data_IF_895581795381
#
_entry.id   IF_895581795381
#
_cell.length_a   1.000
_cell.length_b   1.000
_cell.length_c   1.000
_cell.angle_alpha   90.00
_cell.angle_beta   90.00
_cell.angle_gamma   90.00
#
_symmetry.space_group_name_H-M   'P 1'
#
loop_
_entity.id
_entity.type
_entity.pdbx_description
1 polymer ?
#
# COMPACT_ATOMS: atom_id res chain seq x y z
N UNK A 1 -3.91 6.81 28.89
CA UNK A 1 -2.85 6.85 29.83
C UNK A 1 -2.09 5.93 29.86
N UNK A 2 -2.44 4.53 29.33
CA UNK A 2 -2.03 3.38 29.32
C UNK A 2 -0.92 3.37 28.13
N UNK A 3 -1.52 4.13 26.55
CA UNK A 3 -0.83 3.48 25.45
C UNK A 3 0.29 4.66 25.84
N UNK A 4 0.11 5.34 26.36
CA UNK A 4 1.29 6.27 27.22
C UNK A 4 2.16 6.11 27.80
N UNK A 5 1.88 5.47 28.56
CA UNK A 5 2.91 4.29 29.46
C UNK A 5 3.58 3.60 28.52
N UNK A 6 3.00 2.70 27.40
CA UNK A 6 3.59 1.82 26.52
C UNK A 6 4.54 2.37 26.16
N UNK A 7 4.31 3.16 24.94
CA UNK A 7 5.27 3.71 24.19
C UNK A 7 6.51 4.60 25.01
N UNK A 8 6.23 5.26 26.41
CA UNK A 8 7.44 5.67 26.86
C UNK A 8 7.95 4.55 27.64
N UNK A 9 8.17 3.11 28.00
CA UNK A 9 8.46 2.41 28.70
C UNK A 9 9.95 1.88 27.52
N UNK A 10 9.05 1.73 26.01
CA UNK A 10 9.69 0.89 25.15
C UNK A 10 10.84 2.25 24.22
N UNK A 11 10.08 3.58 24.58
CA UNK A 11 11.24 4.76 24.21
C UNK A 11 12.54 4.92 25.42
N UNK A 12 12.05 4.73 26.45
CA UNK A 12 13.44 4.92 27.41
C UNK A 12 14.02 3.53 27.96
N UNK A 13 13.77 2.63 26.77
CA UNK A 13 14.70 1.24 26.20
C UNK A 13 15.22 0.93 25.05
N UNK A 14 15.13 2.14 24.41
CA UNK A 14 15.28 2.28 22.86
C UNK A 14 17.19 1.56 22.81
N UNK A 15 17.15 0.55 21.84
CA UNK A 15 18.19 0.37 21.24
C UNK A 15 18.41 -0.08 19.94
N UNK A 16 19.03 -0.07 19.17
CA UNK A 16 19.62 0.55 17.71
C UNK A 16 19.16 -1.00 17.16
N UNK A 17 18.72 -1.77 17.26
CA UNK A 17 18.20 -3.63 17.15
C UNK A 17 16.59 -3.77 17.55
N UNK A 18 15.97 -2.79 18.92
CA UNK A 18 14.70 -2.48 18.98
C UNK A 18 13.37 -2.22 17.64
N UNK A 19 12.85 -2.88 17.49
CA UNK A 19 11.20 -2.44 16.00
C UNK A 19 10.38 -3.07 16.97
N UNK A 20 9.33 -1.85 17.11
CA UNK A 20 8.21 -2.20 17.98
C UNK A 20 7.08 -2.07 16.85
N UNK A 21 5.81 -2.57 17.35
CA UNK A 21 4.77 -2.85 16.10
C UNK A 21 3.36 -2.70 17.13
N UNK A 22 2.69 -1.73 16.75
CA UNK A 22 1.45 -1.03 17.41
C UNK A 22 0.36 -1.26 16.19
N UNK A 23 -0.89 -2.02 16.46
CA UNK A 23 -2.32 -1.40 16.15
C UNK A 23 -2.29 -0.24 16.86
N UNK A 24 -3.37 0.50 15.94
CA UNK A 24 -3.99 1.67 16.41
C UNK A 24 -5.34 1.82 16.11
N UNK A 25 -5.95 2.24 16.54
CA UNK A 25 -7.66 2.80 15.88
C UNK A 25 -7.63 4.30 15.76
N UNK A 26 -8.23 4.75 14.16
CA UNK A 26 -7.35 4.95 13.06
C UNK A 26 -7.80 6.98 13.36
N UNK A 27 -8.76 7.47 14.47
CA UNK A 27 -9.93 8.22 14.76
C UNK A 27 -9.08 8.78 16.17
N UNK A 28 -8.32 8.14 16.84
CA UNK A 28 -8.21 8.41 18.67
C UNK A 28 -6.45 8.38 18.73
N UNK A 29 -5.84 9.26 18.39
CA UNK A 29 -4.62 10.02 18.31
C UNK A 29 -4.49 10.67 19.53
N UNK A 30 -4.29 11.07 20.94
CA UNK A 30 -4.70 12.33 21.45
C UNK A 30 -2.90 13.13 21.23
N UNK A 31 -2.85 14.60 21.61
CA UNK A 31 -1.46 14.88 21.12
C UNK A 31 -0.42 14.82 21.96
N UNK A 32 -0.45 14.03 23.40
CA UNK A 32 0.14 13.42 24.35
C UNK A 32 1.32 12.56 23.85
N UNK A 33 0.33 11.61 23.03
CA UNK A 33 0.83 10.58 22.55
C UNK A 33 1.71 10.54 20.97
N UNK A 34 1.46 11.91 20.11
CA UNK A 34 1.36 12.63 19.05
C UNK A 34 3.14 13.22 19.69
N UNK A 35 3.26 13.26 20.44
CA UNK A 35 4.47 13.53 21.36
C UNK A 35 5.39 13.02 21.80
N UNK A 36 5.17 11.79 22.08
CA UNK A 36 6.29 10.87 22.14
C UNK A 36 6.12 9.73 21.31
N UNK A 37 5.34 9.53 20.17
CA UNK A 37 5.64 9.24 18.90
C UNK A 37 6.47 9.45 17.85
N UNK A 38 6.64 10.88 17.99
CA UNK A 38 7.86 11.92 17.27
C UNK A 38 9.02 11.56 18.11
N UNK A 39 9.36 11.42 19.06
CA UNK A 39 10.58 11.13 19.72
C UNK A 39 11.28 10.05 18.97
N UNK A 40 10.37 8.70 18.69
CA UNK A 40 10.99 7.61 18.44
C UNK A 40 11.75 7.86 16.93
N UNK A 41 13.11 7.10 16.88
CA UNK A 41 14.43 7.26 15.90
C UNK A 41 13.80 6.41 14.74
N UNK A 42 14.13 7.18 13.85
CA UNK A 42 13.69 6.25 12.15
C UNK A 42 13.91 4.91 12.20
N UNK A 43 12.97 4.08 11.79
CA UNK A 43 13.23 2.56 11.47
C UNK A 43 12.90 1.76 12.81
N UNK A 44 12.38 2.43 13.53
CA UNK A 44 12.06 1.60 14.88
C UNK A 44 10.73 1.41 15.34
N UNK A 45 9.95 1.93 14.74
CA UNK A 45 8.44 2.05 15.30
C UNK A 45 7.80 2.21 13.83
N UNK A 46 6.45 0.64 13.87
CA UNK A 46 5.41 0.50 12.44
C UNK A 46 4.22 1.19 13.47
N UNK A 47 3.22 1.33 13.05
CA UNK A 47 1.89 1.47 12.78
C UNK A 47 0.71 0.69 12.07
N UNK A 48 -0.27 -0.29 12.37
CA UNK A 48 -1.25 -0.88 11.55
C UNK A 48 -2.58 0.14 11.96
N UNK A 49 -3.17 0.50 10.75
CA UNK A 49 -3.76 1.50 11.12
C UNK A 49 -5.35 0.65 10.10
N UNK A 50 -6.30 -0.01 10.75
CA UNK A 50 -7.12 -0.57 10.20
C UNK A 50 -8.18 0.34 10.14
N UNK A 51 -8.42 0.75 8.73
CA UNK A 51 -9.66 2.03 8.26
C UNK A 51 -10.75 0.65 8.03
N UNK A 52 -10.35 -0.10 7.11
CA UNK A 52 -11.32 -1.11 6.85
C UNK A 52 -11.95 -0.48 6.02
N UNK A 53 -12.71 0.22 5.68
CA UNK A 53 -13.67 1.36 4.47
C UNK A 53 -13.85 2.81 5.04
N UNK A 54 -13.79 3.78 3.93
CA UNK A 54 -14.27 5.15 3.70
C UNK A 54 -15.51 5.20 4.30
N UNK A 55 -16.36 4.29 3.62
CA UNK A 55 -17.83 4.14 3.41
C UNK A 55 -18.45 4.63 4.90
N UNK A 56 -19.06 5.53 5.20
CA UNK A 56 -20.01 5.35 6.38
C UNK A 56 -21.15 4.92 6.72
N UNK A 57 -22.01 4.37 5.51
CA UNK A 57 -22.79 3.22 5.28
C UNK A 57 -22.40 2.06 5.66
N UNK A 58 -21.28 1.89 5.50
CA UNK A 58 -20.56 0.02 5.39
C UNK A 58 -19.95 0.40 6.76
N UNK A 59 -19.52 0.82 7.43
CA UNK A 59 -19.07 1.49 8.60
C UNK A 59 -20.32 1.20 9.86
N UNK A 60 -21.26 2.08 9.64
CA UNK A 60 -22.51 1.86 10.50
C UNK A 60 -23.00 0.36 10.71
N UNK A 61 -23.08 -0.10 9.31
CA UNK A 61 -23.68 -1.41 8.97
C UNK A 61 -22.68 -2.16 9.81
N UNK A 62 -21.37 -2.32 9.49
CA UNK A 62 -20.20 -3.39 10.68
C UNK A 62 -20.46 -2.89 11.68
N UNK A 63 -20.81 -2.04 12.53
CA UNK A 63 -20.94 -1.51 13.97
C UNK A 63 -19.44 -0.66 13.99
N UNK A 64 -18.95 -0.58 12.78
CA UNK A 64 -17.17 0.59 12.87
C UNK A 64 -18.09 2.25 14.05
N UNK A 65 -17.59 2.55 14.80
CA UNK A 65 -17.54 3.75 14.98
C UNK A 65 -16.66 4.20 14.98
N UNK A 66 -15.98 5.30 13.61
CA UNK A 66 -15.21 5.57 13.36
C UNK A 66 -15.42 7.25 12.85
N UNK A 67 -14.31 8.38 12.90
CA UNK A 67 -14.38 9.55 12.27
C UNK A 67 -13.43 9.72 11.48
N UNK A 68 -14.21 9.95 10.04
CA UNK A 68 -12.98 9.64 8.26
C UNK A 68 -12.62 11.11 8.15
N UNK A 69 -12.59 12.17 9.19
CA UNK A 69 -12.12 13.67 8.80
C UNK A 69 -10.62 13.13 9.81
N UNK A 70 -11.25 13.03 11.28
CA UNK A 70 -9.97 12.90 11.71
C UNK A 70 -9.38 11.65 11.63
N UNK A 71 -9.52 10.58 10.75
CA UNK A 71 -8.56 9.41 10.73
C UNK A 71 -7.84 9.98 9.54
N UNK A 72 -8.00 10.71 8.68
CA UNK A 72 -7.36 11.03 7.58
C UNK A 72 -6.15 12.23 8.09
N UNK A 73 -6.66 13.18 9.05
CA UNK A 73 -5.93 13.92 10.18
C UNK A 73 -4.78 13.36 10.98
N UNK A 74 -5.24 12.17 11.52
CA UNK A 74 -3.99 11.10 12.25
C UNK A 74 -3.63 10.64 11.02
N UNK A 75 -3.46 10.28 10.56
CA UNK A 75 -2.91 9.79 9.00
C UNK A 75 -1.68 10.81 8.99
N UNK A 76 -2.20 11.91 7.85
CA UNK A 76 -1.17 12.73 7.63
C UNK A 76 -0.70 13.16 8.60
N UNK A 77 -1.01 13.41 10.04
CA UNK A 77 -0.07 13.67 11.06
C UNK A 77 0.95 12.51 11.13
N UNK A 78 0.63 11.13 11.25
CA UNK A 78 1.74 9.93 11.11
C UNK A 78 2.95 10.21 10.33
N UNK A 79 2.41 10.37 8.90
CA UNK A 79 2.53 10.17 7.70
C UNK A 79 4.42 11.31 8.11
N UNK A 80 3.74 12.97 8.26
CA UNK A 80 4.60 14.12 8.02
C UNK A 80 5.17 14.61 9.33
N UNK A 81 5.14 14.22 10.16
CA UNK A 81 5.31 14.46 11.93
C UNK A 81 6.16 13.43 12.72
N UNK A 82 5.75 12.08 12.19
CA UNK A 82 6.19 11.19 12.63
C UNK A 82 7.66 10.61 11.98
N UNK A 83 8.29 9.76 11.99
CA UNK A 83 9.42 8.68 11.89
C UNK A 83 8.73 7.08 11.66
N UNK A 84 7.49 7.12 12.36
CA UNK A 84 6.63 6.13 12.09
C UNK A 84 6.85 5.34 10.65
N UNK A 85 6.72 4.03 10.47
CA UNK A 85 6.24 3.29 9.22
C UNK A 85 4.67 3.36 9.50
N UNK A 86 3.94 3.42 8.50
CA UNK A 86 2.59 3.99 8.60
C UNK A 86 1.75 2.57 7.40
N UNK A 87 1.39 1.54 8.07
CA UNK A 87 0.60 0.33 7.15
C UNK A 87 -0.81 0.94 7.57
N UNK A 88 -1.36 0.93 6.74
CA UNK A 88 -3.22 1.37 6.43
C UNK A 88 -4.21 0.10 6.08
N UNK A 89 -5.40 -0.77 6.43
CA UNK A 89 -5.78 -1.83 6.06
C UNK A 89 -7.16 -0.75 5.65
N UNK A 90 -7.38 -1.40 4.03
CA UNK A 90 -8.65 -1.93 3.75
C UNK A 90 -9.21 -3.24 3.63
N UNK A 91 -10.34 -3.54 3.65
CA UNK A 91 -10.91 -4.70 3.35
C UNK A 91 -12.02 -4.31 2.55
N UNK A 92 -11.78 -5.07 1.37
CA UNK A 92 -12.86 -5.62 0.27
C UNK A 92 -13.79 -6.54 0.62
N UNK A 93 -15.18 -6.24 -0.03
CA UNK A 93 -16.28 -7.29 0.23
C UNK A 93 -17.32 -7.09 1.64
N UNK A 94 -17.04 -6.11 1.92
CA UNK A 94 -17.87 -5.55 3.38
C UNK A 94 -19.16 -5.32 2.74
N UNK A 95 -20.39 -5.89 3.47
CA UNK A 95 -21.60 -6.05 3.50
C UNK A 95 -22.54 -4.38 3.00
N UNK A 96 -22.67 -4.53 2.01
CA UNK A 96 -23.24 -3.61 1.06
C UNK A 96 -22.16 -2.55 0.43
N UNK A 97 -21.17 -2.84 0.41
CA UNK A 97 -19.58 -2.05 -0.39
C UNK A 97 -19.97 -2.62 -1.58
N UNK A 98 -19.91 -1.66 -2.74
CA UNK A 98 -19.74 -1.82 -3.90
C UNK A 98 -18.24 -1.07 -4.46
N UNK A 99 -17.84 -1.69 -5.49
CA UNK A 99 -16.61 -1.68 -6.58
C UNK A 99 -16.16 0.01 -6.22
N UNK A 100 -17.40 0.77 -6.58
CA UNK A 100 -17.18 2.35 -7.08
C UNK A 100 -16.66 2.87 -5.43
N UNK A 101 -17.35 2.63 -4.27
CA UNK A 101 -17.55 3.01 -3.17
C UNK A 101 -16.00 2.75 -2.52
N UNK A 102 -15.79 1.44 -3.12
CA UNK A 102 -14.46 0.93 -2.04
C UNK A 102 -13.51 1.71 -3.10
N UNK A 103 -13.55 2.09 -4.38
CA UNK A 103 -12.41 2.98 -5.25
C UNK A 103 -12.21 4.28 -5.02
N UNK A 104 -13.42 4.79 -4.71
CA UNK A 104 -13.37 6.10 -4.01
C UNK A 104 -12.61 5.95 -2.46
N UNK A 105 -13.05 5.14 -1.62
CA UNK A 105 -12.34 5.25 -0.04
C UNK A 105 -10.46 4.77 -0.35
N UNK A 106 -10.27 3.79 -1.28
CA UNK A 106 -8.77 3.90 -1.48
C UNK A 106 -8.27 4.78 -2.22
N UNK A 107 -8.69 5.58 -3.00
CA UNK A 107 -7.72 6.96 -3.81
C UNK A 107 -8.29 7.85 -2.93
N UNK A 108 -8.82 7.94 -1.47
CA UNK A 108 -8.78 8.91 -0.56
C UNK A 108 -7.86 8.32 0.27
N UNK A 109 -7.68 7.41 0.44
CA UNK A 109 -6.07 7.07 1.76
C UNK A 109 -5.13 7.13 0.56
N UNK A 110 -4.65 6.39 -0.86
CA UNK A 110 -3.43 6.83 -1.49
C UNK A 110 -2.70 8.10 -1.97
N UNK A 111 -4.21 9.42 -1.70
CA UNK A 111 -4.21 10.49 -1.18
C UNK A 111 -3.57 11.09 0.02
N UNK A 112 -3.65 10.18 1.11
CA UNK A 112 -2.67 10.30 2.24
C UNK A 112 -1.59 9.78 2.77
N UNK A 113 -1.10 9.08 1.36
CA UNK A 113 0.40 8.17 1.52
C UNK A 113 0.48 7.71 2.60
N UNK A 114 0.08 6.63 2.89
CA UNK A 114 0.52 5.55 3.83
C UNK A 114 1.56 4.96 3.29
N UNK A 115 2.87 4.51 4.17
CA UNK A 115 4.02 3.71 3.32
C UNK A 115 3.28 2.49 2.50
N UNK A 116 2.57 1.68 3.24
CA UNK A 116 2.06 0.77 2.73
C UNK A 116 0.69 0.90 2.42
N UNK A 117 -0.26 0.39 1.87
CA UNK A 117 -1.83 -0.01 1.73
C UNK A 117 -1.80 -1.45 2.32
N UNK A 118 -2.61 -2.30 2.81
CA UNK A 118 -2.76 -3.60 3.31
C UNK A 118 -4.21 -4.11 2.37
N UNK A 119 -3.91 -4.62 1.31
CA UNK A 119 -5.51 -4.58 0.61
C UNK A 119 -6.02 -6.08 1.11
N UNK A 120 -7.17 -5.92 2.10
CA UNK A 120 -7.57 -7.35 2.86
C UNK A 120 -8.96 -7.59 1.89
N UNK A 121 -8.73 -9.30 1.41
CA UNK A 121 -10.18 -9.48 1.56
C UNK A 121 -11.17 -9.83 2.87
N UNK A 122 -12.27 -9.66 2.65
CA UNK A 122 -13.22 -10.11 3.81
C UNK A 122 -13.29 -11.35 3.76
N UNK A 123 -12.74 -12.09 5.29
CA UNK A 123 -12.58 -13.42 5.88
C UNK A 123 -13.91 -13.83 6.91
N UNK A 124 -14.86 -14.53 6.78
CA UNK A 124 -15.62 -15.12 7.45
C UNK A 124 -15.13 -15.72 8.78
N UNK A 125 -14.47 -15.37 9.66
CA UNK A 125 -14.10 -16.14 11.42
C UNK A 125 -14.89 -16.54 11.95
N UNK A 126 -15.22 -17.94 12.41
CA UNK A 126 -15.84 -18.28 13.21
C UNK A 126 -16.19 -17.29 14.53
N UNK A 127 -17.41 -17.72 14.97
CA UNK A 127 -17.99 -16.03 15.95
C UNK A 127 -18.03 -15.04 15.86
N UNK A 128 -17.63 -14.54 14.74
CA UNK A 128 -17.75 -12.81 14.10
C UNK A 128 -18.51 -12.68 13.80
N UNK A 129 -19.25 -10.95 14.34
CA UNK A 129 -20.64 -10.66 14.47
C UNK A 129 -20.52 -10.32 12.53
N UNK A 130 -19.68 -10.31 11.45
CA UNK A 130 -20.05 -10.53 9.96
C UNK A 130 -21.19 -11.57 9.44
N UNK A 131 -21.20 -12.75 10.31
CA UNK A 131 -22.65 -13.70 9.99
C UNK A 131 -23.83 -13.28 10.15
N UNK A 132 -24.34 -12.49 10.93
CA UNK A 132 -25.21 -11.54 11.00
C UNK A 132 -26.14 -10.96 9.40
N UNK A 133 -25.10 -10.79 8.44
CA UNK A 133 -25.18 -10.24 7.41
C UNK A 133 -24.95 -11.51 6.36
N UNK A 134 -25.17 -12.69 6.18
CA UNK A 134 -24.83 -13.31 5.83
C UNK A 134 -26.00 -13.46 4.50
N UNK A 135 -27.43 -13.78 5.23
CA UNK A 135 -28.72 -13.99 4.31
C UNK A 135 -29.15 -12.82 3.92
N UNK A 136 -28.70 -11.27 4.55
CA UNK A 136 -29.42 -10.25 3.86
C UNK A 136 -28.37 -9.71 3.15
N UNK A 137 -27.29 -9.99 2.94
CA UNK A 137 -26.33 -9.18 1.86
C UNK A 137 -26.27 -10.76 0.67
N UNK A 138 -26.62 -11.60 0.96
CA UNK A 138 -26.22 -13.02 0.05
C UNK A 138 -25.03 -13.70 0.01
N UNK A 139 -24.36 -13.20 1.35
CA UNK A 139 -22.82 -13.06 1.57
C UNK A 139 -22.35 -14.78 1.05
N UNK A 140 -21.50 -15.68 0.15
CA UNK A 140 -20.91 -16.67 -0.25
C UNK A 140 -19.91 -16.32 -0.01
N UNK A 141 -19.06 -17.56 0.79
CA UNK A 141 -17.77 -17.61 1.47
C UNK A 141 -17.66 -19.15 0.96
N UNK A 142 -15.98 -18.89 1.26
CA UNK A 142 -15.26 -20.21 0.56
C UNK A 142 -15.60 -21.27 1.55
N UNK A 143 -15.84 -22.51 1.46
CA UNK A 143 -15.84 -23.54 2.60
C UNK A 143 -14.69 -23.96 3.34
N UNK A 144 -12.94 -23.84 2.72
CA UNK A 144 -12.21 -23.71 3.05
C UNK A 144 -11.15 -22.86 3.77
N UNK A 145 -10.77 -22.84 4.79
CA UNK A 145 -9.75 -21.66 4.72
C UNK A 145 -8.94 -21.07 4.39
N UNK A 146 -8.62 -20.00 4.26
CA UNK A 146 -9.62 -18.70 5.52
C UNK A 146 -10.85 -18.45 5.15
N UNK A 147 -11.71 -18.68 4.78
CA UNK A 147 -13.16 -18.51 4.76
C UNK A 147 -13.34 -17.24 3.92
N UNK A 148 -12.67 -16.66 2.89
CA UNK A 148 -12.78 -15.70 2.15
C UNK A 148 -14.37 -15.85 1.79
N UNK A 149 -14.64 -14.22 1.17
CA UNK A 149 -15.58 -13.90 0.54
C UNK A 149 -15.65 -14.20 -0.98
N UNK A 150 -16.66 -15.00 -1.54
CA UNK A 150 -16.49 -15.31 -3.21
C UNK A 150 -17.56 -14.23 -4.00
N UNK A 151 -18.66 -13.92 -3.00
CA UNK A 151 -19.40 -13.10 -3.67
C UNK A 151 -20.38 -12.14 -2.74
N UNK A 152 -21.19 -11.03 -2.67
CA UNK A 152 -22.34 -11.00 -2.09
C UNK A 152 -23.44 -10.36 -3.20
N UNK A 153 -24.46 -9.62 -2.74
CA UNK A 153 -25.36 -9.00 -3.39
C UNK A 153 -24.82 -7.83 -4.19
N UNK A 154 -23.53 -7.11 -4.34
CA UNK A 154 -23.24 -5.67 -4.63
C UNK A 154 -21.88 -6.08 -5.32
N UNK A 155 -21.20 -7.45 -5.17
CA UNK A 155 -20.15 -7.57 -5.87
C UNK A 155 -20.49 -9.28 -6.51
N UNK A 156 -20.15 -9.34 -7.73
CA UNK A 156 -20.54 -10.77 -7.78
C UNK A 156 -18.82 -11.19 -8.40
N UNK A 157 -19.21 -12.75 -8.41
CA UNK A 157 -17.65 -14.04 -7.87
C UNK A 157 -16.88 -13.23 -9.53
N UNK A 158 -17.04 -12.98 -10.66
CA UNK A 158 -16.19 -12.61 -11.64
C UNK A 158 -15.17 -11.50 -11.04
N UNK A 159 -15.91 -10.13 -10.05
CA UNK A 159 -15.39 -9.05 -9.76
C UNK A 159 -14.23 -9.31 -8.49
N UNK A 160 -15.34 -10.27 -7.43
CA UNK A 160 -14.19 -10.84 -6.59
C UNK A 160 -12.90 -11.82 -7.04
N UNK A 161 -12.85 -12.27 -7.88
CA UNK A 161 -11.83 -12.64 -8.97
C UNK A 161 -10.54 -11.61 -9.20
N UNK A 162 -11.29 -10.64 -10.03
CA UNK A 162 -11.02 -9.66 -10.62
C UNK A 162 -10.08 -9.00 -9.32
N UNK A 163 -10.18 -8.52 -8.01
CA UNK A 163 -9.88 -8.00 -6.87
C UNK A 163 -8.97 -8.79 -6.25
N UNK A 164 -8.91 -10.26 -5.93
CA UNK A 164 -8.22 -11.00 -6.02
C UNK A 164 -6.55 -10.71 -6.65
N UNK A 165 -6.81 -10.37 -8.09
CA UNK A 165 -6.00 -10.69 -8.58
C UNK A 165 -5.23 -8.92 -8.09
N UNK A 166 -5.51 -8.09 -8.15
CA UNK A 166 -5.41 -6.61 -8.15
C UNK A 166 -4.74 -6.78 -6.63
N UNK A 167 -5.47 -7.15 -5.73
CA UNK A 167 -4.68 -7.25 -4.23
C UNK A 167 -3.05 -7.98 -4.42
N UNK A 168 -2.79 -8.99 -4.92
CA UNK A 168 -2.05 -9.81 -5.13
C UNK A 168 -0.87 -9.26 -6.60
N UNK A 169 -1.38 -8.32 -7.03
CA UNK A 169 0.00 -7.63 -7.96
C UNK A 169 0.30 -6.03 -7.22
N UNK A 170 -1.08 -5.15 -6.57
CA UNK A 170 -0.37 -4.00 -5.42
C UNK A 170 0.87 -4.62 -4.51
N UNK A 171 0.17 -6.10 -3.92
CA UNK A 171 1.50 -6.29 -3.19
C UNK A 171 3.37 -6.53 -3.89
N UNK A 172 3.15 -7.27 -4.97
CA UNK A 172 4.17 -7.51 -5.80
C UNK A 172 4.87 -5.85 -6.29
N UNK A 173 4.26 -5.01 -6.46
CA UNK A 173 4.41 -3.61 -7.24
C UNK A 173 4.16 -2.61 -6.51
N UNK A 174 3.16 -2.51 -5.73
CA UNK A 174 3.34 -1.36 -4.93
C UNK A 174 3.81 -1.52 -3.44
N UNK A 175 3.51 -2.20 -2.47
CA UNK A 175 4.14 -2.77 -1.18
C UNK A 175 5.95 -3.22 -1.27
N UNK A 176 5.54 -3.50 -2.23
CA UNK A 176 6.91 -3.94 -2.71
C UNK A 176 8.50 -3.02 -2.59
N UNK A 177 7.79 -1.82 -2.29
CA UNK A 177 9.06 -0.51 -2.47
C UNK A 177 9.78 -0.17 -3.15
N UNK A 178 9.27 -0.91 -4.33
CA UNK A 178 10.75 -1.32 -5.38
C UNK A 178 10.56 -0.43 -6.96
N UNK A 179 9.43 0.18 -7.11
CA UNK A 179 9.07 1.06 -8.22
C UNK A 179 8.11 2.31 -7.68
N UNK A 180 9.25 3.03 -6.71
CA UNK A 180 8.72 4.26 -6.55
C UNK A 180 8.49 5.37 -7.70
N UNK A 181 8.95 5.18 -8.58
CA UNK A 181 8.91 6.12 -9.91
C UNK A 181 7.83 5.91 -10.58
N UNK A 182 7.73 4.91 -10.73
CA UNK A 182 7.06 3.68 -11.92
C UNK A 182 5.96 3.33 -11.37
N UNK A 183 6.00 3.61 -10.09
CA UNK A 183 4.20 3.31 -9.79
C UNK A 183 3.69 5.08 -9.32
N UNK A 184 3.92 6.25 -9.16
CA UNK A 184 3.44 7.00 -9.70
C UNK A 184 3.26 8.01 -11.01
N UNK A 185 3.98 6.78 -12.40
CA UNK A 185 3.76 7.29 -13.64
C UNK A 185 2.52 6.43 -13.76
N UNK A 186 2.09 5.30 -13.51
CA UNK A 186 1.34 3.68 -13.06
C UNK A 186 -0.28 4.71 -12.71
N UNK A 187 -0.12 5.13 -11.49
CA UNK A 187 -1.45 5.99 -10.77
C UNK A 187 -1.33 7.54 -10.90
N UNK A 188 -0.89 8.27 -11.46
CA UNK A 188 -1.05 9.66 -11.56
C UNK A 188 -1.40 10.15 -13.39
N UNK A 189 -2.00 10.90 -13.81
CA UNK A 189 -3.09 11.56 -12.96
C UNK A 189 -4.50 10.60 -12.66
N UNK A 190 -5.26 11.11 -11.65
CA UNK A 190 -6.43 10.41 -11.38
C UNK A 190 -6.96 9.88 -10.62
N UNK A 191 -7.94 8.73 -11.03
CA UNK A 191 -7.77 7.49 -9.97
C UNK A 191 -7.17 6.46 -9.86
N UNK A 192 -5.87 6.43 -8.79
CA UNK A 192 -5.08 5.34 -8.50
C UNK A 192 -5.55 3.67 -8.22
N UNK A 193 -6.67 3.44 -7.63
CA UNK A 193 -7.54 2.50 -7.94
C UNK A 193 -7.99 2.24 -9.20
N UNK A 194 -8.30 2.90 -10.27
CA UNK A 194 -8.99 2.65 -11.25
C UNK A 194 -7.47 2.38 -12.45
N UNK A 195 -6.48 2.95 -12.18
CA UNK A 195 -5.31 3.17 -12.95
C UNK A 195 -4.69 1.64 -12.78
N UNK A 196 -4.31 1.31 -11.51
CA UNK A 196 -3.54 0.06 -11.28
C UNK A 196 -4.78 -1.07 -11.23
N UNK A 197 -5.98 -1.14 -11.31
CA UNK A 197 -7.14 -2.12 -11.42
C UNK A 197 -6.70 -2.39 -13.52
N UNK A 198 -6.66 -1.67 -13.97
CA UNK A 198 -6.44 -1.39 -15.43
C UNK A 198 -5.43 -1.95 -15.76
N UNK A 199 -4.04 -1.81 -14.97
CA UNK A 199 -3.08 -2.61 -15.24
C UNK A 199 -3.25 -4.29 -14.69
N UNK A 200 -3.69 -4.71 -13.54
CA UNK A 200 -3.90 -5.86 -12.95
C UNK A 200 -4.71 -6.61 -13.70
N UNK A 201 -5.73 -6.09 -14.79
CA UNK A 201 -6.69 -6.77 -15.50
C UNK A 201 -5.14 -6.75 -16.75
N UNK A 202 -4.76 -5.87 -17.30
CA UNK A 202 -3.94 -5.82 -18.61
C UNK A 202 -2.57 -7.11 -17.99
N UNK A 203 -1.98 -7.09 -16.99
CA UNK A 203 -1.22 -7.83 -16.57
C UNK A 203 -1.62 -9.43 -16.67
N UNK A 204 -2.89 -9.68 -15.86
CA UNK A 204 -3.62 -10.91 -16.08
C UNK A 204 -3.94 -11.73 -17.85
N UNK A 205 -3.98 -10.45 -18.59
CA UNK A 205 -4.68 -11.15 -20.13
C UNK A 205 -2.96 -11.38 -20.82
N UNK A 206 -2.28 -10.74 -20.33
CA UNK A 206 -1.12 -10.69 -21.01
C UNK A 206 -0.06 -11.90 -20.84
N UNK A 207 -0.71 -12.31 -19.61
CA UNK A 207 0.41 -13.49 -18.73
C UNK A 207 -0.28 -14.95 -18.70
N UNK A 208 -1.40 -14.97 -18.02
CA UNK A 208 -2.31 -16.27 -17.49
C UNK A 208 -1.89 -16.16 -16.29
N UNK A 209 -1.30 -15.28 -15.50
CA UNK A 209 -0.18 -15.57 -14.08
C UNK A 209 -0.41 -14.29 -13.00
N UNK A 210 -0.63 -15.36 -11.81
CA UNK A 210 -0.81 -14.43 -10.69
C UNK A 210 0.53 -14.13 -9.60
N UNK A 211 1.55 -15.13 -9.95
CA UNK A 211 2.80 -15.70 -9.22
C UNK A 211 4.02 -15.35 -10.43
N UNK A 212 4.75 -15.70 -9.46
CA UNK A 212 6.16 -16.41 -10.32
C UNK A 212 6.57 -14.97 -10.96
N UNK A 213 6.17 -14.04 -11.05
CA UNK A 213 7.37 -12.82 -11.49
C UNK A 213 8.13 -12.57 -10.14
N UNK A 214 9.43 -12.59 -11.06
CA UNK A 214 10.99 -12.23 -11.25
C UNK A 214 10.74 -10.58 -11.02
N UNK A 215 11.29 -9.84 -10.21
CA UNK A 215 11.97 -8.44 -10.51
C UNK A 215 12.13 -8.14 -11.93
N UNK A 216 12.74 -8.47 -12.75
CA UNK A 216 13.33 -8.22 -13.68
C UNK A 216 11.67 -8.24 -14.73
N UNK A 217 11.22 -9.42 -14.74
CA UNK A 217 10.27 -9.11 -14.96
C UNK A 217 8.62 -8.30 -14.84
N UNK A 218 9.22 -8.07 -13.49
CA UNK A 218 7.58 -7.15 -13.40
C UNK A 218 8.43 -5.48 -14.00
N UNK A 219 9.67 -5.42 -14.14
CA UNK A 219 10.20 -4.18 -14.55
C UNK A 219 9.98 -4.23 -16.03
N UNK A 220 9.77 -5.07 -16.44
CA UNK A 220 10.01 -5.63 -18.41
C UNK A 220 8.01 -5.04 -18.06
N UNK A 221 7.30 -6.03 -17.75
CA UNK A 221 6.20 -5.91 -17.83
C UNK A 221 5.44 -4.21 -17.65
N UNK A 222 5.88 -3.60 -16.73
CA UNK A 222 5.54 -2.31 -16.12
C UNK A 222 5.77 -0.95 -17.44
N UNK A 223 7.05 -1.52 -17.90
CA UNK A 223 7.72 -0.27 -18.83
C UNK A 223 6.80 -1.08 -20.14
N UNK A 224 6.47 -2.26 -20.46
CA UNK A 224 5.20 -2.02 -21.79
C UNK A 224 4.19 -1.65 -21.33
N UNK A 225 3.39 -1.87 -20.01
CA UNK A 225 2.32 -1.35 -20.11
C UNK A 225 1.91 0.60 -20.11
N UNK A 226 3.35 0.92 -19.41
CA UNK A 226 3.30 2.30 -19.20
C UNK A 226 4.13 3.21 -20.45
N UNK A 227 4.43 2.25 -21.74
CA UNK A 227 4.41 2.96 -22.77
C UNK A 227 3.16 1.97 -24.08
N UNK A 228 2.66 1.34 -23.80
CA UNK A 228 1.69 0.70 -24.66
C UNK A 228 0.51 1.45 -24.33
N UNK A 229 0.02 1.50 -23.35
CA UNK A 229 -1.12 1.20 -22.63
C UNK A 229 -1.66 2.78 -22.47
N UNK A 230 -0.73 3.24 -20.98
CA UNK A 230 -0.57 4.81 -20.95
C UNK A 230 0.00 5.43 -21.87
N UNK A 231 0.72 4.95 -22.89
CA UNK A 231 0.89 6.27 -23.58
C UNK A 231 2.28 7.24 -23.94
N UNK A 232 3.10 6.56 -22.55
CA UNK A 232 4.21 7.79 -21.77
C UNK A 232 4.99 7.65 -22.60
N UNK A 233 6.12 8.27 -22.78
CA UNK A 233 7.03 8.50 -23.50
C UNK A 233 8.33 7.79 -22.90
N UNK A 234 8.81 6.44 -24.11
CA UNK A 234 9.57 5.44 -23.58
C UNK A 234 10.85 5.56 -22.79
N UNK A 235 11.70 6.68 -23.00
CA UNK A 235 12.54 7.27 -22.72
C UNK A 235 12.48 7.89 -21.19
N UNK A 236 11.58 8.64 -20.65
CA UNK A 236 10.75 8.66 -19.53
C UNK A 236 10.68 7.70 -18.77
N UNK A 237 9.42 6.73 -19.09
CA UNK A 237 9.57 5.65 -18.53
C UNK A 237 10.62 4.34 -18.07
N UNK A 238 11.69 4.28 -19.25
CA UNK A 238 13.07 3.50 -18.89
C UNK A 238 13.86 4.40 -18.01
N UNK A 239 13.85 5.54 -17.64
CA UNK A 239 14.76 6.31 -17.20
C UNK A 239 14.04 6.20 -15.44
N UNK A 240 12.78 6.37 -15.11
CA UNK A 240 12.33 6.23 -13.97
C UNK A 240 12.59 4.69 -13.64
N UNK A 241 12.43 3.76 -14.01
CA UNK A 241 12.50 2.35 -13.90
C UNK A 241 14.01 1.71 -13.50
N UNK A 242 14.45 2.75 -14.08
CA UNK A 242 16.26 2.46 -14.08
C UNK A 242 16.45 2.55 -12.62
N UNK A 243 16.17 3.65 -12.37
CA UNK A 243 16.30 4.58 -11.21
C UNK A 243 15.47 3.58 -9.87
N UNK A 244 14.65 2.98 -10.36
CA UNK A 244 13.83 1.80 -9.56
C UNK A 244 14.67 0.88 -9.26
N UNK A 245 15.19 0.46 -9.97
CA UNK A 245 15.87 -0.80 -10.22
C UNK A 245 17.21 -0.72 -9.99
N UNK A 246 17.95 0.40 -9.66
CA UNK A 246 19.00 0.65 -9.19
C UNK A 246 19.15 0.54 -7.87
N UNK A 247 18.22 1.43 -7.62
CA UNK A 247 18.13 1.55 -5.92
C UNK A 247 17.31 0.51 -5.12
N UNK A 248 16.60 -0.71 -5.91
CA UNK A 248 16.50 -1.98 -5.23
C UNK A 248 17.45 -2.75 -5.06
N UNK A 249 18.80 -2.33 -5.51
CA UNK A 249 19.85 -3.30 -5.16
C UNK A 249 20.17 -4.82 -5.86
N UNK A 250 19.26 -4.72 -6.67
CA UNK A 250 18.91 -5.99 -7.86
C UNK A 250 20.23 -5.89 -8.70
N UNK A 251 20.64 -7.17 -9.14
CA UNK A 251 21.55 -7.43 -9.99
C UNK A 251 21.32 -8.12 -11.43
N UNK A 252 20.30 -8.99 -11.79
CA UNK A 252 19.79 -9.21 -13.21
C UNK A 252 19.55 -8.19 -13.71
N UNK A 253 19.16 -8.10 -15.27
CA UNK A 253 18.97 -7.58 -16.58
C UNK A 253 17.34 -7.31 -17.08
N UNK A 254 16.71 -7.07 -16.69
CA UNK A 254 15.59 -6.81 -17.27
C UNK A 254 15.67 -6.31 -18.33
N UNK A 255 15.04 -7.05 -19.72
CA UNK A 255 15.28 -6.87 -21.12
C UNK A 255 15.03 -5.04 -21.64
N UNK A 256 13.84 -4.30 -20.97
CA UNK A 256 13.50 -3.19 -21.34
C UNK A 256 14.71 -1.96 -21.22
N UNK A 257 15.74 -2.54 -20.13
CA UNK A 257 16.80 -1.89 -19.18
C UNK A 257 18.04 -1.72 -19.91
N UNK A 258 18.25 -3.40 -20.62
CA UNK A 258 19.80 -4.36 -20.80
C UNK A 258 20.25 -3.42 -21.20
N UNK A 259 20.08 -2.18 -22.20
CA UNK A 259 21.16 -0.75 -23.03
C UNK A 259 21.70 -0.56 -22.02
N UNK A 260 20.64 0.47 -21.30
CA UNK A 260 21.14 1.69 -20.45
C UNK A 260 22.21 1.08 -19.13
N UNK A 261 21.81 -0.34 -18.79
CA UNK A 261 22.49 -1.16 -17.81
C UNK A 261 23.73 -1.03 -17.87
N UNK A 262 23.82 -1.59 -19.15
CA UNK A 262 25.27 -1.87 -20.14
C UNK A 262 26.07 -0.56 -20.03
N UNK A 263 25.42 0.22 -20.01
CA UNK A 263 26.67 1.63 -19.72
C UNK A 263 26.37 2.12 -18.34
N UNK A 264 25.44 1.96 -17.94
CA UNK A 264 25.48 2.11 -16.52
C UNK A 264 26.92 1.69 -15.25
N UNK A 265 26.83 0.37 -15.68
CA UNK A 265 27.61 -0.78 -15.16
C UNK A 265 29.19 -0.01 -15.54
N UNK A 266 29.51 0.76 -16.72
CA UNK A 266 30.90 1.18 -16.73
C UNK A 266 31.27 2.19 -16.14
N UNK A 267 30.47 2.95 -15.18
CA UNK A 267 30.80 4.30 -14.67
C UNK A 267 30.50 3.43 -13.09
N UNK A 268 29.72 2.81 -12.25
CA UNK A 268 29.75 2.46 -10.65
C UNK A 268 30.30 1.44 -10.49
N UNK A 269 31.50 1.34 -9.85
CA UNK A 269 32.46 0.44 -8.75
C UNK A 269 32.51 1.10 -7.33
N UNK A 270 31.40 1.12 -6.56
CA UNK A 270 31.87 0.85 -5.34
C UNK A 270 30.73 0.13 -4.49
N UNK A 271 30.54 -0.48 -3.55
CA UNK A 271 29.91 -1.35 -2.76
C UNK A 271 29.76 -1.13 -1.51
N UNK A 272 27.75 -0.57 -1.40
CA UNK A 272 27.47 -0.80 0.01
C UNK A 272 26.55 -1.62 0.67
N UNK A 273 27.06 -2.19 1.56
CA UNK A 273 26.17 -3.31 2.31
C UNK A 273 24.97 -3.12 2.90
N UNK A 274 24.69 -4.74 2.74
CA UNK A 274 23.17 -4.72 3.55
C UNK A 274 23.06 -5.28 4.81
N UNK A 275 21.58 -4.10 5.34
CA UNK A 275 21.16 -4.86 6.62
C UNK A 275 19.66 -5.68 6.31
N UNK A 276 19.51 -6.59 6.65
CA UNK A 276 18.78 -7.15 5.87
C UNK A 276 17.15 -7.84 7.09
N UNK A 277 17.11 -6.87 7.83
CA UNK A 277 15.71 -7.17 8.72
C UNK A 277 15.00 -5.81 8.41
N UNK A 278 15.16 -4.42 7.84
CA UNK A 278 14.67 -2.88 7.28
C UNK A 278 14.76 -3.06 5.99
N UNK A 279 15.01 -3.87 5.05
CA UNK A 279 14.90 -3.69 3.78
C UNK A 279 13.69 -3.05 3.12
N UNK A 280 12.58 -3.36 3.43
CA UNK A 280 11.46 -3.28 3.05
C UNK A 280 10.96 -1.92 3.37
N UNK A 281 10.43 -1.49 4.62
CA UNK A 281 10.40 -0.14 5.19
C UNK A 281 11.54 0.73 5.17
N UNK A 282 12.99 0.51 4.61
CA UNK A 282 13.88 1.25 4.23
C UNK A 282 13.42 1.39 3.30
N UNK A 283 12.81 1.04 2.01
CA UNK A 283 12.34 1.22 0.67
C UNK A 283 11.44 2.37 0.36
N UNK A 284 10.15 1.83 1.41
CA UNK A 284 9.46 3.19 1.69
C UNK A 284 9.74 4.38 1.82
N UNK A 285 10.72 4.46 3.21
CA UNK A 285 10.98 6.07 3.61
C UNK A 285 11.67 6.93 2.39
N UNK A 286 12.19 5.88 1.55
CA UNK A 286 12.82 6.92 0.27
C UNK A 286 11.85 7.11 -0.75
N UNK A 287 10.78 6.23 -0.88
CA UNK A 287 9.81 6.85 -1.55
C UNK A 287 8.83 7.94 -1.36
N UNK A 288 8.54 8.21 0.08
CA UNK A 288 7.96 9.35 0.37
C UNK A 288 8.68 10.35 0.70
N UNK A 289 9.77 10.33 0.84
CA UNK A 289 10.66 11.60 1.11
C UNK A 289 10.09 12.30 -0.66
N UNK A 290 10.38 11.46 -1.25
CA UNK A 290 9.89 12.40 -2.96
C UNK A 290 8.33 12.96 -3.13
N UNK A 291 7.35 11.80 -2.60
CA UNK A 291 6.06 12.59 -2.30
C UNK A 291 5.65 13.39 -1.59
N UNK A 292 6.32 13.58 -0.41
CA UNK A 292 6.01 14.58 0.52
C UNK A 292 6.68 15.88 0.38
N UNK A 293 7.92 16.16 -0.78
CA UNK A 293 8.05 17.47 -0.80
C UNK A 293 6.84 18.02 -1.87
N UNK A 294 6.21 16.79 -2.96
CA UNK A 294 5.59 17.41 -3.98
C UNK A 294 4.40 17.49 -3.18
N UNK A 295 4.02 17.24 -1.83
CA UNK A 295 2.74 17.67 -1.37
C UNK A 295 2.91 18.83 -1.26
N UNK A 296 4.13 19.02 -0.40
CA UNK A 296 4.42 20.22 0.79
C UNK A 296 4.08 21.56 -0.74
N UNK A 297 5.01 21.21 -1.58
CA UNK A 297 4.80 22.45 -2.80
C UNK A 297 3.92 22.50 -3.52
N UNK A 298 2.81 21.80 -3.33
CA UNK A 298 1.27 21.52 -4.06
C UNK A 298 0.76 22.54 -3.26
N UNK A 299 0.30 22.15 -1.81
CA UNK A 299 0.12 22.99 -0.58
C UNK A 299 0.49 24.65 -0.86
N UNK A 300 1.81 24.54 -1.01
CA UNK A 300 2.28 25.81 -0.84
C UNK A 300 2.05 27.02 -1.96
N UNK A 301 1.82 26.40 -2.82
CA UNK A 301 1.63 26.78 -4.16
C UNK A 301 -0.04 27.09 -4.27
N UNK A 302 -1.07 26.68 -3.62
CA UNK A 302 -2.67 27.07 -3.48
C UNK A 302 -2.82 28.20 -2.39
#
# INVERSE_FOLDING_TARGET
ENSVRILQFFLDRMAPDLFVHFEVVPDSLPDRLKALIAQFPPGSLQFEVGIQSFNPEVQQRNSRKQDNDKTADNLRWLVNESQAHVHADLIFGLPGETLDSFAAGFDRLYELAPHEIQFGILKRLRGTPITRHTDGFAMAYDPQTPYTILQNSTIDFPTMQRINRFARYWEMVANSGRFAQGLKLLLEPGSAFGHFLGFSDWLWQTTGKTHEFSLEKLVDLLCAHLIEVRGLAGGEVRNALLADYLASGARGRPQTLAELLGGARAAAAQPHGSRQGAARQGRHVGQQAAHRDEIQKAAAAA
#
